data_IF_863571747505
#
_entry.id   IF_863571747505
#
_cell.length_a   1.000
_cell.length_b   1.000
_cell.length_c   1.000
_cell.angle_alpha   90.00
_cell.angle_beta   90.00
_cell.angle_gamma   90.00
#
_symmetry.space_group_name_H-M   'P 1'
#
loop_
_entity.id
_entity.type
_entity.pdbx_description
1 polymer ?
#
# COMPACT_ATOMS: atom_id res chain seq x y z
N UNK A 1 23.92 -10.73 20.60
CA UNK A 1 23.12 -10.72 21.15
C UNK A 1 22.74 -10.66 19.36
N UNK A 2 21.72 -11.91 19.31
CA UNK A 2 21.46 -12.41 18.02
C UNK A 2 20.47 -11.37 17.51
N UNK A 3 20.78 -11.08 16.53
CA UNK A 3 19.02 -9.58 15.94
C UNK A 3 18.14 -10.33 15.95
N UNK A 4 17.29 -9.65 16.64
CA UNK A 4 15.72 -9.75 16.85
C UNK A 4 15.36 -10.17 14.76
N UNK A 5 15.91 -9.64 14.23
CA UNK A 5 15.69 -9.61 12.61
C UNK A 5 15.53 -10.76 12.33
N UNK A 6 16.61 -11.85 13.08
CA UNK A 6 16.38 -13.33 12.15
C UNK A 6 15.18 -13.99 12.31
N UNK A 7 14.73 -13.92 13.89
CA UNK A 7 13.50 -14.36 14.21
C UNK A 7 12.17 -14.20 13.18
N UNK A 8 11.67 -12.76 12.81
CA UNK A 8 11.25 -11.77 11.48
C UNK A 8 11.55 -12.49 10.45
N UNK A 9 12.61 -12.70 10.40
CA UNK A 9 12.55 -13.64 9.16
C UNK A 9 12.90 -14.61 8.30
N UNK A 10 12.75 -15.83 9.75
CA UNK A 10 12.53 -17.21 9.74
C UNK A 10 11.13 -17.45 9.99
N UNK A 11 10.36 -16.82 10.39
CA UNK A 11 9.19 -17.20 10.65
C UNK A 11 8.08 -16.89 9.51
N UNK A 12 8.49 -15.59 9.15
CA UNK A 12 7.51 -15.16 7.85
C UNK A 12 8.13 -15.12 6.58
N UNK A 13 9.34 -15.31 6.35
CA UNK A 13 9.70 -14.70 5.35
C UNK A 13 10.54 -15.63 4.79
N UNK A 14 10.72 -16.08 3.28
CA UNK A 14 11.70 -16.85 2.96
C UNK A 14 13.21 -16.76 2.60
N UNK A 15 13.46 -17.38 4.07
CA UNK A 15 15.22 -16.77 4.23
C UNK A 15 15.99 -17.01 2.66
N UNK A 16 16.07 -17.99 1.98
CA UNK A 16 16.60 -17.96 0.73
C UNK A 16 16.46 -17.17 -0.25
N UNK A 17 15.70 -16.14 0.05
CA UNK A 17 15.06 -14.84 -0.71
C UNK A 17 15.31 -13.53 -0.28
N UNK A 18 16.62 -13.87 0.62
CA UNK A 18 16.92 -12.23 1.57
C UNK A 18 18.42 -12.42 1.06
N UNK A 19 18.63 -11.82 0.70
CA UNK A 19 18.44 -9.99 0.24
C UNK A 19 17.62 -10.51 -0.82
N UNK A 20 16.46 -9.30 -0.66
CA UNK A 20 15.08 -9.45 -1.72
C UNK A 20 15.73 -8.43 -3.33
N UNK A 21 14.81 -9.16 -4.19
CA UNK A 21 15.24 -8.21 -5.31
C UNK A 21 14.86 -6.64 -5.26
N UNK A 22 15.09 -5.94 -3.85
CA UNK A 22 14.67 -4.42 -4.02
C UNK A 22 16.26 -3.84 -4.43
N UNK A 23 16.10 -2.69 -5.31
CA UNK A 23 17.34 -2.39 -5.28
C UNK A 23 18.14 -2.00 -3.48
N UNK A 24 19.38 -1.84 -3.69
CA UNK A 24 20.10 -1.12 -2.80
C UNK A 24 19.54 0.10 -2.00
N UNK A 25 19.52 0.13 -0.71
CA UNK A 25 18.54 1.94 -0.45
C UNK A 25 17.39 1.56 -1.00
N UNK A 26 16.89 0.97 -1.27
CA UNK A 26 15.04 1.20 -1.78
C UNK A 26 14.69 1.45 -0.13
N UNK A 27 13.52 2.17 -0.13
CA UNK A 27 12.67 2.27 0.46
C UNK A 27 11.34 1.04 0.80
N UNK A 28 11.51 0.65 -0.38
CA UNK A 28 10.69 -0.62 -0.32
C UNK A 28 10.79 -1.64 1.22
N UNK A 29 11.90 -1.96 1.29
CA UNK A 29 12.23 -2.88 2.21
C UNK A 29 11.94 -2.81 3.36
N UNK A 30 11.85 -1.33 3.43
CA UNK A 30 11.15 -0.49 5.16
C UNK A 30 10.21 -0.73 5.19
N UNK A 31 9.36 0.14 4.07
CA UNK A 31 7.89 -0.68 4.49
C UNK A 31 7.33 -2.02 4.12
N UNK A 32 8.22 -2.56 3.69
CA UNK A 32 7.69 -4.34 3.72
C UNK A 32 7.92 -5.13 5.46
N UNK A 33 9.23 -4.60 5.83
CA UNK A 33 9.57 -4.84 7.14
C UNK A 33 8.23 -4.02 8.38
N UNK A 34 7.99 -2.68 8.14
CA UNK A 34 6.87 -2.50 8.95
C UNK A 34 5.57 -3.41 8.84
N UNK A 35 5.00 -3.64 7.69
CA UNK A 35 4.16 -4.92 7.37
C UNK A 35 4.46 -5.75 8.47
N UNK A 36 5.35 -6.57 7.63
CA UNK A 36 5.81 -7.90 8.76
C UNK A 36 5.91 -7.68 9.90
N UNK A 37 6.43 -6.59 10.69
CA UNK A 37 6.65 -6.31 11.82
C UNK A 37 4.44 -5.93 12.76
N UNK A 38 4.24 -5.54 12.04
CA UNK A 38 2.90 -5.24 12.50
C UNK A 38 2.17 -6.50 12.57
N UNK A 39 2.00 -7.63 11.52
CA UNK A 39 1.69 -9.15 11.63
C UNK A 39 2.08 -9.66 12.44
N UNK A 40 3.36 -9.95 12.88
CA UNK A 40 4.00 -9.82 14.03
C UNK A 40 3.54 -9.71 15.59
N UNK A 41 3.45 -8.62 15.57
CA UNK A 41 2.96 -7.26 17.00
C UNK A 41 1.20 -8.11 16.91
N UNK A 42 0.81 -8.74 16.22
CA UNK A 42 -0.82 -8.72 16.12
C UNK A 42 -0.94 -10.16 16.42
N UNK A 43 0.32 -10.96 16.40
CA UNK A 43 0.38 -12.51 16.94
C UNK A 43 -0.49 -13.06 15.89
N UNK A 44 -0.38 -12.80 14.59
CA UNK A 44 -0.93 -13.32 13.34
C UNK A 44 0.08 -14.25 12.73
N UNK A 45 -0.42 -15.70 12.94
CA UNK A 45 0.59 -16.59 11.69
C UNK A 45 0.42 -16.51 10.59
N UNK A 46 1.21 -17.10 9.74
CA UNK A 46 1.58 -17.19 8.25
C UNK A 46 0.11 -17.39 7.75
N UNK A 47 -0.53 -18.51 8.43
CA UNK A 47 -1.50 -19.46 7.91
C UNK A 47 -2.64 -18.50 8.12
N UNK A 48 -2.56 -17.14 8.65
CA UNK A 48 -4.04 -16.33 8.90
C UNK A 48 -4.09 -15.33 7.58
N UNK A 49 -2.94 -14.95 7.12
CA UNK A 49 -3.03 -14.27 5.94
C UNK A 49 -2.89 -14.52 4.55
N UNK A 50 -3.43 -14.15 3.60
CA UNK A 50 -3.65 -14.24 2.32
C UNK A 50 -2.97 -12.92 1.68
N UNK A 51 -1.89 -13.22 1.55
CA UNK A 51 -1.24 -11.99 0.85
C UNK A 51 -1.00 -11.47 -0.92
N UNK A 52 -1.97 -10.89 -0.96
CA UNK A 52 -2.40 -9.96 -2.54
C UNK A 52 -1.26 -9.20 -2.93
N UNK A 53 -0.74 -9.72 -4.32
CA UNK A 53 0.01 -8.54 -4.98
C UNK A 53 0.05 -8.44 -6.81
N UNK A 54 0.68 -7.16 -7.00
CA UNK A 54 0.35 -6.89 -8.32
C UNK A 54 1.71 -6.68 -8.90
N UNK A 55 1.58 -5.99 -10.11
CA UNK A 55 2.77 -6.04 -10.77
C UNK A 55 3.63 -4.54 -10.26
N UNK A 56 4.75 -4.84 -11.03
CA UNK A 56 6.00 -3.67 -10.10
C UNK A 56 6.88 -3.88 -9.02
N UNK A 57 7.79 -3.18 -8.46
CA UNK A 57 8.87 -3.43 -7.46
C UNK A 57 8.14 -3.86 -6.25
N UNK A 58 6.53 -3.59 -6.02
CA UNK A 58 6.13 -3.75 -4.49
C UNK A 58 5.98 -5.23 -4.73
N UNK A 59 4.80 -5.71 -5.91
CA UNK A 59 4.53 -7.15 -6.35
C UNK A 59 5.74 -8.33 -5.92
N UNK A 60 6.83 -7.60 -6.90
CA UNK A 60 8.18 -8.51 -6.56
C UNK A 60 8.66 -8.87 -5.29
N UNK A 61 9.04 -7.22 -4.28
CA UNK A 61 9.30 -7.84 -3.19
C UNK A 61 8.77 -8.77 -2.16
N UNK A 62 7.16 -8.83 -2.18
CA UNK A 62 6.09 -9.27 -1.07
C UNK A 62 6.08 -10.78 -1.90
N UNK A 63 5.93 -10.23 -3.36
CA UNK A 63 5.43 -12.36 -3.93
C UNK A 63 7.09 -13.45 -3.85
N UNK A 64 8.37 -12.71 -4.35
CA UNK A 64 9.02 -13.04 -3.51
C UNK A 64 9.47 -13.63 -1.95
N UNK A 65 9.25 -12.75 -1.06
CA UNK A 65 9.57 -13.04 0.11
C UNK A 65 8.76 -13.83 1.23
N UNK A 66 7.39 -13.75 1.06
CA UNK A 66 6.40 -13.93 1.89
C UNK A 66 6.40 -15.35 1.92
N UNK A 67 5.81 -16.11 2.85
CA UNK A 67 6.18 -17.69 3.31
C UNK A 67 4.98 -18.15 3.41
N UNK A 68 3.85 -17.33 3.35
CA UNK A 68 2.30 -18.41 3.13
C UNK A 68 1.71 -18.25 2.20
N UNK A 69 0.75 -18.22 2.44
CA UNK A 69 -0.29 -18.49 1.29
C UNK A 69 -0.39 -16.53 0.43
N UNK A 70 -0.37 -16.50 -1.03
CA UNK A 70 -0.66 -15.46 -1.71
C UNK A 70 -1.23 -15.44 -2.99
N UNK A 71 -1.20 -14.60 -3.93
CA UNK A 71 -1.78 -14.69 -5.17
C UNK A 71 -0.97 -12.97 -5.77
N UNK A 72 -1.19 -12.65 -7.06
CA UNK A 72 -0.22 -12.39 -8.01
C UNK A 72 -1.64 -11.69 -9.12
N UNK A 73 -2.08 -10.34 -8.80
CA UNK A 73 -3.10 -10.13 -10.13
C UNK A 73 -2.42 -9.76 -11.28
N UNK A 74 -2.83 -9.93 -12.33
CA UNK A 74 -3.13 -8.25 -13.13
C UNK A 74 -3.08 -7.33 -13.22
N UNK A 75 -1.97 -6.03 -13.61
CA UNK A 75 -1.82 -4.84 -13.37
C UNK A 75 -2.92 -4.15 -12.62
N UNK A 76 -3.04 -3.82 -11.89
CA UNK A 76 -4.60 -2.56 -11.79
C UNK A 76 -5.31 -3.87 -10.98
N UNK A 77 -5.94 -5.57 -11.45
CA UNK A 77 -6.68 -5.82 -10.94
C UNK A 77 -6.93 -7.19 -9.62
N UNK A 78 -5.54 -6.79 -8.59
CA UNK A 78 -5.91 -7.22 -7.42
C UNK A 78 -6.70 -7.22 -6.21
N UNK A 79 -7.57 -5.74 -6.08
CA UNK A 79 -8.64 -5.39 -5.69
C UNK A 79 -9.65 -6.33 -5.70
N UNK A 80 -10.01 -6.42 -7.64
CA UNK A 80 -11.24 -7.35 -7.80
C UNK A 80 -10.82 -8.70 -7.18
N UNK A 81 -9.68 -9.31 -7.47
CA UNK A 81 -9.87 -10.66 -6.97
C UNK A 81 -9.60 -10.40 -5.53
N UNK A 82 -9.41 -9.88 -5.00
CA UNK A 82 -8.87 -10.00 -3.48
C UNK A 82 -10.74 -9.54 -2.85
N UNK A 83 -11.60 -9.11 -3.40
CA UNK A 83 -12.98 -8.80 -3.41
C UNK A 83 -13.49 -10.30 -3.36
N UNK A 84 -13.53 -11.20 -4.61
CA UNK A 84 -13.84 -12.13 -4.83
C UNK A 84 -13.43 -13.40 -3.29
N UNK A 85 -11.92 -13.40 -3.60
CA UNK A 85 -11.45 -13.86 -2.26
C UNK A 85 -11.96 -14.24 -1.07
N UNK A 86 -12.29 -12.78 -0.88
CA UNK A 86 -12.89 -12.17 0.37
C UNK A 86 -14.16 -12.90 0.74
N UNK A 87 -14.92 -13.47 -0.18
CA UNK A 87 -16.33 -13.56 -0.18
C UNK A 87 -16.22 -15.44 -0.04
N UNK A 88 -15.49 -15.53 -0.43
CA UNK A 88 -14.86 -16.93 0.04
C UNK A 88 -13.96 -18.05 0.83
N UNK A 89 -12.86 -17.03 1.47
CA UNK A 89 -12.07 -17.25 2.59
C UNK A 89 -13.46 -16.73 3.87
N UNK A 90 -12.86 -17.94 4.75
CA UNK A 90 -12.92 -17.64 6.27
C UNK A 90 -13.11 -16.26 7.03
N UNK A 91 -13.88 -15.52 7.94
CA UNK A 91 -14.28 -14.34 7.82
C UNK A 91 -12.79 -13.75 8.87
N UNK A 92 -12.17 -14.87 9.61
CA UNK A 92 -10.83 -15.05 10.56
C UNK A 92 -9.69 -14.70 9.30
N UNK A 93 -9.91 -14.77 8.03
CA UNK A 93 -8.59 -14.69 7.38
C UNK A 93 -8.38 -13.31 7.27
N UNK A 94 -7.13 -12.79 6.96
CA UNK A 94 -6.86 -11.34 6.65
C UNK A 94 -5.85 -11.77 5.13
N UNK A 95 -7.08 -10.54 4.46
CA UNK A 95 -6.40 -10.03 3.03
C UNK A 95 -5.68 -8.82 3.13
N UNK A 96 -4.55 -9.03 2.75
CA UNK A 96 -3.30 -7.80 2.83
C UNK A 96 -3.03 -7.68 1.49
N UNK A 97 -2.91 -6.43 0.79
CA UNK A 97 -2.71 -6.42 -0.83
C UNK A 97 -1.12 -5.57 -0.60
N UNK A 98 -0.70 -5.80 -1.07
CA UNK A 98 1.04 -4.79 -1.45
C UNK A 98 1.04 -4.53 -2.97
N UNK A 99 0.99 -3.18 -3.16
CA UNK A 99 0.29 -2.44 -4.64
C UNK A 99 1.63 -1.43 -4.57
N UNK A 100 1.95 -1.26 -5.78
CA UNK A 100 2.88 0.03 -6.10
C UNK A 100 1.40 1.02 -6.27
N UNK A 101 1.97 2.68 -6.59
CA UNK A 101 1.39 3.72 -7.00
C UNK A 101 0.56 3.54 -8.44
N UNK A 102 1.53 3.12 -9.10
CA UNK A 102 1.22 3.45 -10.82
C UNK A 102 -0.28 1.98 -10.62
N UNK A 103 0.22 0.77 -10.43
CA UNK A 103 -1.14 -0.09 -9.83
C UNK A 103 -2.14 0.68 -9.26
N UNK A 104 -2.16 1.27 -8.46
CA UNK A 104 -3.29 1.80 -7.27
C UNK A 104 -4.00 2.41 -7.86
N UNK A 105 -3.16 4.06 -8.60
CA UNK A 105 -3.89 4.93 -8.80
C UNK A 105 -3.82 5.35 -9.96
N UNK A 106 -3.18 4.67 -11.25
CA UNK A 106 -3.14 4.97 -12.44
C UNK A 106 -4.46 3.89 -12.58
N UNK A 107 -3.37 2.43 -13.29
CA UNK A 107 -4.82 1.94 -14.21
C UNK A 107 -5.77 0.70 -13.05
N UNK A 108 -5.73 0.53 -11.91
CA UNK A 108 -5.97 -0.13 -10.81
C UNK A 108 -7.33 1.04 -10.18
N UNK A 109 -7.22 2.37 -10.20
CA UNK A 109 -7.92 3.49 -9.49
C UNK A 109 -9.83 2.85 -9.35
N UNK A 110 -10.53 2.56 -10.44
CA UNK A 110 -11.71 2.00 -10.57
C UNK A 110 -11.62 1.11 -9.84
N UNK A 111 -11.19 0.10 -9.33
CA UNK A 111 -11.27 -1.23 -8.95
C UNK A 111 -11.26 -1.09 -7.45
N UNK A 112 -9.87 0.17 -7.07
CA UNK A 112 -9.79 0.57 -5.75
C UNK A 112 -10.93 1.20 -5.00
N UNK A 113 -11.36 2.06 -5.91
CA UNK A 113 -12.84 2.37 -5.49
C UNK A 113 -13.53 1.81 -5.23
N UNK A 114 -14.40 0.85 -6.34
CA UNK A 114 -15.17 -0.04 -5.97
C UNK A 114 -14.68 -1.03 -4.36
N UNK A 115 -13.76 -0.97 -4.69
CA UNK A 115 -13.69 -1.93 -3.02
C UNK A 115 -13.68 -1.26 -1.88
N UNK A 116 -12.88 0.07 -1.97
CA UNK A 116 -13.55 1.04 -1.02
C UNK A 116 -15.13 0.82 -0.66
N UNK A 117 -15.96 1.67 -1.35
CA UNK A 117 -17.39 1.46 -2.17
C UNK A 117 -17.98 0.58 -1.32
N UNK A 118 -18.18 -1.29 -1.35
CA UNK A 118 -18.40 -2.08 -1.00
C UNK A 118 -17.70 -2.14 0.51
N UNK A 119 -16.72 -1.48 1.10
CA UNK A 119 -16.29 -1.89 2.45
C UNK A 119 -15.75 -3.49 2.67
N UNK A 120 -15.19 -3.86 1.29
CA UNK A 120 -14.55 -5.24 1.56
C UNK A 120 -13.46 -5.50 2.31
N UNK A 121 -13.38 -6.35 3.27
CA UNK A 121 -12.30 -6.49 4.39
C UNK A 121 -11.00 -6.87 3.87
N UNK A 122 -10.04 -5.99 3.64
CA UNK A 122 -8.57 -5.94 3.04
C UNK A 122 -7.99 -4.89 3.62
N UNK A 123 -6.70 -4.96 3.63
CA UNK A 123 -5.83 -4.07 4.06
C UNK A 123 -4.85 -3.93 2.79
N UNK A 124 -4.92 -2.24 2.42
CA UNK A 124 -4.08 -2.59 0.80
C UNK A 124 -3.01 -1.56 1.35
N UNK A 125 -1.77 -1.69 1.15
CA UNK A 125 -0.56 -1.37 1.54
C UNK A 125 0.16 -0.79 0.16
N UNK A 126 -0.36 0.57 0.05
CA UNK A 126 0.36 1.09 -0.94
C UNK A 126 1.16 1.87 -0.94
N UNK A 127 2.60 1.25 -1.90
CA UNK A 127 4.26 1.59 -1.79
C UNK A 127 4.30 2.50 -3.48
N UNK A 128 4.45 3.69 -2.56
CA UNK A 128 4.75 4.99 -3.49
C UNK A 128 6.19 5.38 -3.79
N UNK A 129 6.44 4.84 -4.93
CA UNK A 129 7.79 5.19 -5.58
C UNK A 129 8.15 6.22 -6.98
N UNK A 130 6.64 7.35 -6.54
CA UNK A 130 6.80 8.49 -7.33
C UNK A 130 6.80 8.45 -8.69
N UNK A 131 6.21 7.20 -9.23
CA UNK A 131 5.91 6.89 -10.75
C UNK A 131 6.20 5.90 -10.92
N UNK A 132 6.14 5.79 -12.36
CA UNK A 132 6.59 3.79 -12.93
C UNK A 132 7.99 3.79 -13.16
N UNK A 133 8.70 2.97 -11.83
CA UNK A 133 9.87 3.28 -11.60
C UNK A 133 10.09 2.08 -12.07
N UNK A 134 9.65 0.83 -11.89
CA UNK A 134 10.13 -0.76 -12.14
C UNK A 134 9.98 -0.81 -14.44
N UNK A 135 9.67 -0.18 -14.76
CA UNK A 135 9.41 0.03 -16.30
C UNK A 135 10.71 1.28 -16.41
N UNK A 136 11.60 1.96 -15.93
CA UNK A 136 12.25 2.94 -15.91
C UNK A 136 12.24 4.30 -15.83
N UNK A 137 10.92 4.74 -14.80
CA UNK A 137 10.92 5.88 -14.48
C UNK A 137 10.08 6.92 -14.60
N UNK A 138 8.85 6.08 -15.34
CA UNK A 138 8.16 7.21 -16.37
C UNK A 138 6.86 7.73 -15.05
N UNK A 139 6.38 8.87 -15.75
CA UNK A 139 5.14 9.61 -14.98
C UNK A 139 4.46 9.15 -14.20
N UNK A 140 3.95 9.27 -13.17
CA UNK A 140 2.79 8.66 -12.59
C UNK A 140 1.75 9.90 -11.75
N UNK A 141 0.52 9.59 -11.31
CA UNK A 141 -0.70 10.18 -10.36
C UNK A 141 0.15 10.49 -9.07
N UNK A 142 1.33 10.15 -9.02
CA UNK A 142 1.61 10.30 -7.44
C UNK A 142 3.23 11.08 -7.64
N UNK A 143 3.64 11.61 -8.87
CA UNK A 143 5.09 12.11 -9.33
C UNK A 143 4.50 13.59 -8.80
N UNK A 144 5.58 14.32 -7.76
CA UNK A 144 5.66 15.17 -7.33
C UNK A 144 5.66 16.45 -8.89
N UNK A 145 4.80 17.42 -9.37
CA UNK A 145 4.38 18.18 -10.21
C UNK A 145 6.03 19.06 -10.06
N UNK A 146 6.11 18.86 -11.34
CA UNK A 146 7.65 19.23 -12.52
C UNK A 146 8.84 18.72 -11.92
N UNK A 147 8.74 17.46 -11.27
CA UNK A 147 9.60 16.40 -10.77
C UNK A 147 10.17 15.90 -12.40
N UNK A 148 11.49 15.57 -13.17
CA UNK A 148 12.04 15.16 -14.05
C UNK A 148 12.17 13.70 -13.87
N UNK A 149 11.34 12.99 -15.29
CA UNK A 149 11.09 11.64 -14.89
C UNK A 149 11.95 11.29 -16.97
N UNK A 150 11.01 9.67 -16.81
CA UNK A 150 11.83 9.39 -18.05
C UNK A 150 10.78 9.55 -18.99
N UNK A 151 9.37 10.19 -19.35
CA UNK A 151 8.39 10.77 -19.98
C UNK A 151 8.63 12.43 -20.11
N UNK A 152 9.00 12.63 -18.76
CA UNK A 152 8.81 14.08 -18.32
C UNK A 152 10.33 14.59 -18.35
N UNK A 153 11.50 14.82 -19.43
CA UNK A 153 12.82 14.85 -18.53
C UNK A 153 13.47 16.63 -18.46
N UNK A 154 12.48 17.24 -18.81
CA UNK A 154 12.66 18.63 -18.29
C UNK A 154 11.92 18.75 -17.36
N UNK A 155 10.92 18.12 -16.84
CA UNK A 155 10.55 18.63 -15.57
C UNK A 155 9.36 19.40 -15.43
N UNK A 156 8.65 19.52 -16.56
CA UNK A 156 7.32 20.76 -17.12
C UNK A 156 7.03 20.10 -18.37
N UNK A 157 6.01 18.57 -18.00
CA UNK A 157 5.46 18.21 -19.02
C UNK A 157 3.92 19.15 -18.60
N UNK A 158 3.41 19.52 -20.02
CA UNK A 158 1.41 20.13 -19.48
C UNK A 158 0.81 19.20 -18.91
N UNK A 159 0.88 18.06 -19.11
CA UNK A 159 -0.52 17.26 -18.03
C UNK A 159 -0.18 17.24 -16.95
N UNK A 160 1.36 17.55 -16.61
CA UNK A 160 1.71 17.80 -15.08
C UNK A 160 0.82 18.78 -14.60
N UNK A 161 0.88 19.73 -15.32
CA UNK A 161 0.82 21.19 -15.11
C UNK A 161 -0.85 21.61 -14.96
N UNK A 162 -1.60 20.36 -15.68
CA UNK A 162 -3.29 20.47 -16.15
C UNK A 162 -3.83 19.45 -14.82
N UNK A 163 -3.19 18.32 -14.69
CA UNK A 163 -3.80 17.48 -13.81
C UNK A 163 -3.74 17.79 -12.16
N UNK A 164 -2.55 18.53 -11.81
CA UNK A 164 -2.42 18.73 -10.07
C UNK A 164 -2.03 17.11 -9.95
N UNK A 165 -1.89 17.26 -8.47
CA UNK A 165 -1.86 16.08 -7.63
C UNK A 165 -2.95 15.22 -7.49
N UNK A 166 -3.38 14.17 -7.40
CA UNK A 166 -4.42 13.33 -6.95
C UNK A 166 -4.48 13.42 -5.62
N UNK A 167 -5.62 14.00 -4.87
CA UNK A 167 -6.01 13.39 -3.24
C UNK A 167 -6.58 12.23 -3.49
N UNK A 168 -6.02 10.74 -3.40
CA UNK A 168 -6.40 9.45 -3.22
C UNK A 168 -6.93 9.74 -2.02
N UNK A 169 -6.34 9.74 -1.02
CA UNK A 169 -7.39 9.65 0.02
C UNK A 169 -8.65 10.16 0.21
N UNK A 170 -9.18 11.33 -0.11
CA UNK A 170 -10.07 12.06 -0.25
C UNK A 170 -10.97 11.32 -1.18
N UNK A 171 -10.32 10.90 -2.78
CA UNK A 171 -11.50 10.10 -3.20
C UNK A 171 -12.00 9.09 -2.83
N UNK A 172 -10.89 8.18 -2.02
CA UNK A 172 -11.21 6.60 -1.08
C UNK A 172 -12.24 7.06 -0.10
N UNK A 173 -11.88 7.86 0.85
CA UNK A 173 -12.85 8.66 1.44
C UNK A 173 -14.37 8.78 1.72
N UNK A 174 -14.36 9.44 0.03
CA UNK A 174 -15.61 10.18 -0.84
C UNK A 174 -16.29 8.51 -1.12
N UNK A 175 -15.63 7.32 -1.44
CA UNK A 175 -15.95 6.58 -2.32
C UNK A 175 -16.37 5.66 -0.55
N UNK A 176 -16.18 6.04 0.78
CA UNK A 176 -16.49 5.09 1.40
C UNK A 176 -15.68 3.93 2.03
N UNK A 177 -14.33 4.31 2.29
CA UNK A 177 -13.82 3.57 2.91
C UNK A 177 -13.16 4.42 4.73
N UNK A 178 -13.22 2.96 5.20
CA UNK A 178 -13.57 3.21 6.81
C UNK A 178 -12.09 3.16 7.30
N UNK A 179 -11.12 2.66 6.68
CA UNK A 179 -9.65 3.07 7.23
C UNK A 179 -8.77 4.12 6.04
N UNK A 180 -8.03 4.90 6.39
CA UNK A 180 -6.84 5.44 5.75
C UNK A 180 -6.01 6.25 6.39
N UNK A 181 -5.00 6.30 6.09
CA UNK A 181 -3.43 6.26 6.69
C UNK A 181 -2.63 6.95 5.38
N UNK A 182 -1.98 8.05 6.22
CA UNK A 182 -0.49 7.97 4.91
C UNK A 182 0.59 7.85 6.27
N UNK A 183 1.49 7.51 5.44
CA UNK A 183 3.08 7.30 6.72
C UNK A 183 4.04 7.25 5.44
N UNK A 184 5.67 8.03 6.01
CA UNK A 184 6.59 7.59 4.99
C UNK A 184 7.79 6.55 5.63
N UNK A 185 8.30 5.74 5.14
CA UNK A 185 8.80 5.07 4.93
C UNK A 185 10.00 5.17 6.79
N UNK A 186 10.23 6.33 6.67
CA UNK A 186 10.92 6.88 8.04
C UNK A 186 10.03 7.13 8.99
N UNK A 187 8.64 6.68 9.16
CA UNK A 187 8.12 7.05 10.25
C UNK A 187 8.15 5.92 11.05
N UNK A 188 8.67 4.61 11.07
CA UNK A 188 9.28 3.19 11.58
C UNK A 188 7.72 2.77 12.81
N UNK A 189 8.22 2.94 14.19
CA UNK A 189 6.80 2.49 14.87
C UNK A 189 5.71 3.19 15.01
N UNK A 190 5.63 4.08 14.44
CA UNK A 190 4.29 5.00 14.09
C UNK A 190 3.17 4.28 13.16
N UNK A 191 4.17 4.24 11.89
CA UNK A 191 3.36 3.14 11.12
C UNK A 191 3.48 1.68 11.10
N UNK A 192 4.14 1.02 12.10
CA UNK A 192 3.81 0.12 12.35
C UNK A 192 2.75 -0.12 13.30
N UNK A 193 2.27 0.27 14.34
CA UNK A 193 0.53 0.84 14.53
C UNK A 193 -0.29 1.27 13.72
N UNK A 194 -0.19 2.20 13.20
CA UNK A 194 -1.16 2.31 12.17
C UNK A 194 -1.51 1.10 11.44
N UNK A 195 -0.08 0.23 11.08
CA UNK A 195 -0.67 -1.30 9.76
C UNK A 195 -1.27 -1.86 10.64
N UNK A 196 -0.98 -2.36 12.09
CA UNK A 196 -1.85 -2.82 13.07
C UNK A 196 -3.31 -2.85 12.96
N UNK A 197 -3.73 -1.59 13.37
CA UNK A 197 -5.00 -0.45 13.33
C UNK A 197 -5.41 -1.52 12.15
N UNK A 198 -5.17 -1.05 10.79
CA UNK A 198 -5.86 -1.13 9.47
C UNK A 198 -6.01 -2.64 9.44
N UNK A 199 -5.03 -3.60 9.81
CA UNK A 199 -5.21 -5.10 9.70
C UNK A 199 -6.65 -5.64 10.82
N UNK A 200 -6.79 -4.82 11.99
CA UNK A 200 -8.05 -5.40 12.65
C UNK A 200 -9.40 -4.54 12.29
N UNK A 201 -9.11 -3.04 11.45
CA UNK A 201 -10.68 -2.70 11.05
C UNK A 201 -11.09 -3.89 10.21
N UNK A 202 -12.68 -4.50 10.11
CA UNK A 202 -13.31 -5.27 9.54
C UNK A 202 -13.89 -3.82 8.60
N UNK A 203 -13.20 -4.53 7.37
CA UNK A 203 -13.79 -3.45 6.17
C UNK A 203 -12.75 -2.89 5.69
N UNK A 204 -12.81 -2.08 4.52
CA UNK A 204 -11.50 -1.79 3.64
C UNK A 204 -10.92 -0.76 4.31
N UNK A 205 -9.41 -0.74 4.37
CA UNK A 205 -8.47 0.10 4.57
C UNK A 205 -7.33 -0.18 3.75
N UNK A 206 -7.28 1.32 3.79
CA UNK A 206 -5.84 1.77 2.97
C UNK A 206 -4.62 2.42 3.76
N UNK A 207 -3.16 2.25 3.18
CA UNK A 207 -2.52 2.49 3.84
C UNK A 207 -1.02 3.17 2.39
N UNK A 208 -1.06 5.04 2.24
CA UNK A 208 -0.48 4.96 1.30
C UNK A 208 1.11 5.40 1.83
N UNK A 209 2.51 4.86 1.89
CA UNK A 209 3.38 4.71 1.95
C UNK A 209 4.75 5.57 0.84
N UNK A 210 4.97 6.42 0.75
CA UNK A 210 5.68 6.72 0.05
C UNK A 210 7.34 6.47 0.68
N UNK A 211 8.12 6.20 -0.29
CA UNK A 211 9.07 5.78 -0.18
C UNK A 211 10.29 5.96 -1.40
N UNK A 212 11.38 6.19 -0.77
CA UNK A 212 12.51 6.42 -1.97
C UNK A 212 13.29 5.85 -3.04
N UNK A 213 13.04 5.68 -4.41
CA UNK A 213 13.55 5.27 -5.26
C UNK A 213 14.91 5.58 -5.43
N UNK A 214 15.93 5.15 -5.35
CA UNK A 214 17.17 5.68 -5.50
C UNK A 214 17.52 5.34 -7.07
N UNK A 215 17.49 4.63 -8.07
CA UNK A 215 17.57 4.04 -9.02
C UNK A 215 17.04 4.81 -9.91
N UNK A 216 15.84 5.32 -10.38
CA UNK A 216 15.38 6.16 -11.79
C UNK A 216 14.87 7.60 -10.78
N UNK A 217 14.09 7.86 -9.65
CA UNK A 217 13.39 9.01 -9.31
C UNK A 217 14.71 10.12 -8.67
N UNK A 218 15.82 9.19 -7.29
CA UNK A 218 16.75 9.85 -7.34
C UNK A 218 17.60 10.09 -8.12
N UNK A 219 18.13 9.49 -8.94
CA UNK A 219 19.32 9.73 -10.12
C UNK A 219 18.39 10.80 -10.99
N UNK A 220 17.65 11.06 -11.68
CA UNK A 220 16.41 11.46 -12.47
C UNK A 220 16.45 13.47 -11.52
N UNK A 221 15.81 13.27 -10.63
CA UNK A 221 15.33 14.43 -10.28
C UNK A 221 16.35 15.46 -9.06
N UNK A 222 16.75 14.26 -8.19
CA UNK A 222 17.76 14.78 -7.66
C UNK A 222 19.51 14.45 -8.11
N UNK A 223 19.55 14.23 -9.35
CA UNK A 223 21.05 13.86 -9.53
C UNK A 223 21.78 13.05 -8.89
N UNK A 224 21.01 12.30 -7.76
CA UNK A 224 21.83 11.51 -7.13
C UNK A 224 21.32 10.52 -6.60
N UNK A 225 21.99 8.81 -6.50
CA UNK A 225 21.65 8.19 -6.33
C UNK A 225 22.28 7.48 -4.60
N UNK A 226 22.66 8.35 -3.95
CA UNK A 226 22.30 8.50 -2.93
C UNK A 226 21.19 8.06 -1.79
N UNK A 227 21.30 7.29 -0.99
CA UNK A 227 20.23 7.25 -0.17
C UNK A 227 19.79 7.93 0.65
N UNK A 228 20.37 8.74 1.58
CA UNK A 228 20.57 9.59 2.57
C UNK A 228 20.15 11.03 2.10
N UNK A 229 20.42 11.60 0.68
CA UNK A 229 19.52 12.60 -0.08
C UNK A 229 18.31 12.26 -0.21
N UNK A 230 17.93 11.04 -0.78
CA UNK A 230 16.71 10.96 -1.43
C UNK A 230 15.43 10.82 -0.14
N UNK A 231 15.95 9.87 1.00
CA UNK A 231 15.08 9.86 2.18
C UNK A 231 14.79 11.23 3.30
N UNK A 232 16.32 12.49 3.19
CA UNK A 232 16.42 13.48 3.53
C UNK A 232 14.70 14.54 2.80
N UNK A 233 15.25 14.59 1.80
CA UNK A 233 14.20 15.07 0.69
C UNK A 233 12.35 14.80 0.37
N UNK A 234 12.60 13.27 0.94
CA UNK A 234 10.92 12.96 1.57
C UNK A 234 11.24 13.42 2.70
N UNK A 235 11.72 13.35 3.75
CA UNK A 235 11.77 13.96 5.30
C UNK A 235 11.02 15.42 5.15
N UNK A 236 11.77 15.86 4.17
CA UNK A 236 11.70 17.83 4.12
C UNK A 236 10.52 17.81 3.59
N UNK A 237 9.86 17.06 3.18
CA UNK A 237 8.34 17.19 2.46
C UNK A 237 6.67 16.80 3.32
N UNK A 238 7.70 15.98 4.43
CA UNK A 238 6.71 14.83 5.00
C UNK A 238 6.38 15.87 6.62
N UNK A 239 5.11 16.06 6.70
CA UNK A 239 4.94 16.96 7.93
C UNK A 239 3.43 15.69 8.45
N UNK A 240 3.51 15.48 10.06
CA UNK A 240 2.21 14.95 10.41
C UNK A 240 1.04 16.01 10.11
N UNK A 241 -0.27 15.40 10.16
CA UNK A 241 -1.42 15.67 9.45
C UNK A 241 -2.25 17.21 10.40
N UNK A 242 -2.06 18.06 9.96
CA UNK A 242 -2.71 19.44 10.49
C UNK A 242 -1.38 20.06 11.24
N UNK A 243 0.05 19.76 10.36
CA UNK A 243 1.56 20.45 10.89
C UNK A 243 2.17 21.09 9.46
N UNK A 244 0.84 20.81 8.51
CA UNK A 244 1.72 20.99 6.97
C UNK A 244 2.24 22.19 6.73
N UNK A 245 3.19 22.52 6.49
CA UNK A 245 3.76 23.68 5.53
C UNK A 245 3.61 23.71 4.01
N UNK A 246 4.21 25.26 3.51
CA UNK A 246 3.90 25.60 2.31
C UNK A 246 4.37 24.65 1.20
N UNK A 247 6.09 23.81 1.54
CA UNK A 247 6.65 22.38 0.67
C UNK A 247 6.29 21.33 1.45
N UNK A 248 5.25 21.44 1.97
CA UNK A 248 4.85 19.72 2.37
C UNK A 248 4.15 18.87 1.40
N UNK A 249 4.39 17.65 0.97
CA UNK A 249 3.77 16.63 -0.06
C UNK A 249 2.90 15.77 0.51
N UNK A 250 3.41 15.91 1.70
CA UNK A 250 2.82 14.36 2.48
C UNK A 250 2.74 14.88 3.73
N UNK A 251 1.61 14.84 4.20
CA UNK A 251 1.14 15.07 5.37
C UNK A 251 0.10 13.42 5.82
N UNK A 252 1.19 13.22 6.92
CA UNK A 252 1.79 11.95 7.73
C UNK A 252 0.38 11.55 9.07
N UNK A 253 -0.10 10.43 8.87
CA UNK A 253 -1.16 10.33 10.05
C UNK A 253 -2.22 9.34 9.90
N UNK A 254 -3.30 9.17 10.50
CA UNK A 254 -4.34 8.49 10.08
C UNK A 254 -5.38 9.56 10.00
N UNK A 255 -5.87 10.24 8.74
CA UNK A 255 -6.58 10.41 7.44
C UNK A 255 -7.97 10.09 7.67
N UNK A 256 -8.66 9.47 7.75
CA UNK A 256 -9.64 8.81 8.32
C UNK A 256 -9.82 7.38 8.76
N UNK A 257 -10.74 7.63 10.47
CA UNK A 257 -10.76 6.76 11.26
C UNK A 257 -12.31 6.55 11.44
N UNK A 258 -13.30 5.33 10.52
CA UNK A 258 -14.65 4.99 10.96
C UNK A 258 -14.70 3.37 11.18
N UNK A 259 -13.33 2.58 11.35
CA UNK A 259 -13.47 1.70 11.92
C UNK A 259 -14.80 0.86 12.12
N UNK A 260 -15.36 -0.15 11.98
CA UNK A 260 -16.70 -0.69 12.27
C UNK A 260 -17.87 0.06 12.11
N UNK A 261 -17.77 1.55 11.19
CA UNK A 261 -18.98 1.64 11.29
C UNK A 261 -19.81 1.44 10.41
N UNK A 262 -19.60 0.86 9.79
CA UNK A 262 -20.80 -0.11 8.65
C UNK A 262 -20.10 -1.44 8.29
N UNK A 263 -21.42 -2.47 7.53
CA UNK A 263 -21.20 -3.33 7.86
C UNK A 263 -19.98 -3.91 6.78
N UNK A 264 -19.19 -4.74 6.32
CA UNK A 264 -18.57 -5.51 5.45
C UNK A 264 -19.19 -5.84 4.02
N UNK A 265 -18.63 -6.06 3.17
CA UNK A 265 -19.89 -6.86 2.59
C UNK A 265 -19.72 -8.35 2.10
N UNK A 266 -18.76 -9.36 2.78
CA UNK A 266 -18.95 -10.44 2.49
C UNK A 266 -20.00 -10.93 3.93
N UNK A 267 -19.83 -10.22 4.64
CA UNK A 267 -21.10 -10.59 6.12
C UNK A 267 -22.25 -10.67 5.23
N UNK A 268 -22.30 -9.16 4.55
CA UNK A 268 -23.35 -8.83 4.20
C UNK A 268 -23.95 -10.01 3.18
N UNK A 269 -22.94 -10.63 2.04
CA UNK A 269 -23.46 -11.60 1.36
C UNK A 269 -23.98 -12.96 2.07
N UNK A 270 -22.92 -13.24 2.98
CA UNK A 270 -23.43 -14.47 4.09
C UNK A 270 -24.61 -14.56 4.56
N UNK A 271 -25.11 -13.42 5.23
CA UNK A 271 -26.06 -12.94 6.00
C UNK A 271 -27.31 -13.18 4.87
N UNK A 272 -27.64 -12.90 3.79
CA UNK A 272 -28.60 -13.05 2.86
C UNK A 272 -28.49 -13.97 2.10
N UNK A 273 -27.30 -15.00 1.51
CA UNK A 273 -27.09 -16.20 1.86
C UNK A 273 -28.19 -17.13 2.51
N UNK A 274 -27.89 -16.89 3.55
CA UNK A 274 -28.71 -17.74 4.69
C UNK A 274 -30.03 -17.38 4.70
N UNK A 275 -30.58 -16.37 4.89
CA UNK A 275 -31.85 -15.65 5.05
C UNK A 275 -32.28 -16.33 3.64
N UNK A 276 -32.26 -16.01 2.67
CA UNK A 276 -32.65 -17.15 1.30
C UNK A 276 -32.91 -18.46 1.55
N UNK A 277 -31.54 -18.98 2.12
CA UNK A 277 -31.72 -20.60 2.82
C UNK A 277 -32.66 -20.77 3.27
N UNK A 278 -33.11 -20.47 3.99
CA UNK A 278 -34.27 -20.46 5.40
C UNK A 278 -35.67 -20.15 5.08
N UNK A 279 -35.76 -18.86 4.18
CA UNK A 279 -36.90 -18.44 3.86
C UNK A 279 -37.43 -18.57 2.55
N UNK A 280 -36.71 -19.01 1.67
CA UNK A 280 -37.29 -19.13 0.39
C UNK A 280 -36.76 -17.95 -0.40
N UNK A 281 -36.48 -16.19 0.31
CA UNK A 281 -37.14 -15.46 -0.51
C UNK A 281 -36.09 -14.18 -0.23
N UNK A 282 -35.65 -13.25 -1.09
CA UNK A 282 -34.86 -11.91 -0.24
C UNK A 282 -35.51 -11.63 0.83
#
# INVERSE_FOLDING_TARGET
>A
MEYQSSQLTSTYLRSRKIPSTACSGCGLGMNHKIVVQAIRDLGLEVADIVWGTSIGCAGRQTFGTWKGDGFAGTHGRVYAIARGLRVALPPEKKIILTVGDGDAFGIGLNHLIHAARSNADMTVIVNDNLGYQSTGGQYGWTTPQGSKTDSSPYGMFEPNLMSGVMDVLEILKGAGATFLARHVAMDGIWAVETVKKAIQNRGFSLIHMPYPCPTNFGSRELGSRNQVNIYRWIKERAAPLGQEKKDTIWATGIWHDASNSRPEFSQLVHETVEKIRRTGTL
#
